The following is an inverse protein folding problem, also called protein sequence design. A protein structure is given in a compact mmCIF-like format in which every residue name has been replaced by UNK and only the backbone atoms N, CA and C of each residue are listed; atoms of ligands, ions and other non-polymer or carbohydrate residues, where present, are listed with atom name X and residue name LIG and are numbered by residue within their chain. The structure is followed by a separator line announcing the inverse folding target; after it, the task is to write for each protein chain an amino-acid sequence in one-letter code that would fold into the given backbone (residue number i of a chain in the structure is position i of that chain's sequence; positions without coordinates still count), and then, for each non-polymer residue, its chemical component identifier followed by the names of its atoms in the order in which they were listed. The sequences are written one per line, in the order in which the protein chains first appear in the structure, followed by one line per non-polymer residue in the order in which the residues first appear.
data_IF_854758795062
#
_entry.id   IF_854758795062
#
_cell.length_a   1.000
_cell.length_b   1.000
_cell.length_c   1.000
_cell.angle_alpha   90.00
_cell.angle_beta   90.00
_cell.angle_gamma   90.00
#
_symmetry.space_group_name_H-M   'P 1'
#
loop_
_entity.id
_entity.type
_entity.pdbx_description
1 polymer ?
#
# COMPACT_ATOMS: atom_id res chain seq x y z
N UNK A 1 -25.22 14.56 -11.78
CA UNK A 1 -25.93 14.89 -11.31
C UNK A 1 -27.45 14.29 -11.54
N UNK A 2 -27.59 13.60 -12.61
CA UNK A 2 -28.44 12.78 -13.35
C UNK A 2 -27.91 11.33 -12.87
N UNK A 3 -26.50 11.32 -12.92
CA UNK A 3 -26.25 10.07 -12.34
C UNK A 3 -26.25 9.19 -10.88
N UNK A 4 -25.99 10.72 -10.62
CA UNK A 4 -26.90 10.40 -8.87
C UNK A 4 -28.12 10.07 -8.52
N UNK A 5 -29.13 10.79 -9.49
CA UNK A 5 -30.28 10.32 -9.12
C UNK A 5 -30.91 8.64 -10.28
N UNK A 6 -30.49 8.47 -11.06
CA UNK A 6 -30.69 7.14 -11.54
C UNK A 6 -30.13 5.67 -10.31
N UNK A 7 -29.04 5.99 -9.82
CA UNK A 7 -28.21 5.10 -8.59
C UNK A 7 -29.15 5.27 -7.38
N UNK A 8 -29.51 6.35 -7.10
CA UNK A 8 -30.44 6.33 -5.96
C UNK A 8 -31.82 6.08 -6.36
N UNK A 9 -32.58 5.60 -7.21
CA UNK A 9 -33.82 5.15 -7.97
C UNK A 9 -33.11 3.48 -7.54
N UNK A 10 -32.28 3.25 -8.33
CA UNK A 10 -31.79 1.30 -8.21
C UNK A 10 -31.64 1.01 -7.11
N UNK A 11 -31.63 1.67 -5.65
CA UNK A 11 -31.37 1.74 -4.18
C UNK A 11 -32.45 2.03 -3.79
N UNK A 12 -33.58 2.62 -4.08
CA UNK A 12 -34.60 2.26 -3.27
C UNK A 12 -35.66 0.79 -4.08
N UNK A 13 -35.14 0.43 -4.84
CA UNK A 13 -36.28 -0.34 -5.78
C UNK A 13 -35.75 -1.51 -4.96
N UNK A 14 -33.87 -1.63 -4.77
CA UNK A 14 -33.34 -2.55 -4.37
C UNK A 14 -33.68 -2.81 -2.83
N UNK A 15 -33.60 -1.54 -1.87
CA UNK A 15 -34.45 -1.63 -0.32
C UNK A 15 -35.55 -2.22 -0.80
N UNK A 16 -36.86 -1.77 -1.05
CA UNK A 16 -37.70 -2.00 -1.48
C UNK A 16 -38.20 -3.31 -1.52
N UNK A 17 -37.28 -4.39 -2.06
CA UNK A 17 -37.46 -5.93 -2.69
C UNK A 17 -37.04 -6.31 -1.70
N UNK A 18 -36.04 -5.93 -1.29
CA UNK A 18 -35.18 -6.38 0.31
C UNK A 18 -36.72 -6.52 1.31
N UNK A 19 -37.20 -5.78 1.21
CA UNK A 19 -38.26 -4.82 2.79
C UNK A 19 -39.45 -6.17 2.25
N UNK A 20 -39.70 -6.34 0.68
CA UNK A 20 -41.16 -7.11 0.77
C UNK A 20 -41.12 -8.16 0.25
N UNK A 21 -39.91 -8.81 0.63
CA UNK A 21 -39.20 -10.50 0.93
C UNK A 21 -39.84 -11.09 2.06
N UNK A 22 -40.72 -12.36 1.89
CA UNK A 22 -40.51 -12.83 3.12
C UNK A 22 -39.53 -13.39 3.73
N UNK A 23 -39.48 -13.53 5.08
CA UNK A 23 -38.41 -14.14 5.82
C UNK A 23 -37.41 -12.68 5.97
N UNK A 24 -37.81 -10.97 5.85
CA UNK A 24 -36.95 -10.41 6.14
C UNK A 24 -37.38 -9.38 7.01
N UNK A 25 -38.62 -9.90 7.60
CA UNK A 25 -39.41 -8.94 8.89
C UNK A 25 -38.76 -8.08 9.46
N UNK A 26 -37.41 -8.69 10.31
CA UNK A 26 -36.45 -8.01 11.05
C UNK A 26 -35.85 -7.02 10.55
N UNK A 27 -35.34 -7.12 9.28
CA UNK A 27 -34.62 -6.04 8.36
C UNK A 27 -35.57 -4.92 7.84
N UNK A 28 -36.93 -5.30 7.81
CA UNK A 28 -37.95 -4.20 7.48
C UNK A 28 -38.52 -3.37 8.32
N UNK A 29 -38.51 -3.89 9.70
CA UNK A 29 -38.30 -3.92 10.61
C UNK A 29 -37.22 -2.52 11.47
N UNK A 30 -36.70 -2.74 11.29
CA UNK A 30 -35.40 -1.91 11.59
C UNK A 30 -34.71 -0.98 10.90
N UNK A 31 -35.09 -1.34 9.25
CA UNK A 31 -34.97 0.07 8.88
C UNK A 31 -35.81 0.91 8.55
N UNK A 32 -37.04 0.19 8.92
CA UNK A 32 -38.26 1.50 9.42
C UNK A 32 -38.25 2.14 10.73
N UNK A 33 -37.27 1.25 11.72
CA UNK A 33 -37.06 1.94 13.15
C UNK A 33 -35.67 2.93 12.75
N UNK A 34 -34.94 2.60 11.48
CA UNK A 34 -34.05 3.71 11.57
C UNK A 34 -34.24 4.86 10.61
N UNK A 35 -35.06 4.63 9.83
CA UNK A 35 -36.22 6.07 8.91
C UNK A 35 -36.70 6.52 9.50
N UNK A 36 -37.82 6.37 10.14
CA UNK A 36 -38.96 7.11 11.53
C UNK A 36 -37.97 7.75 12.67
N UNK A 37 -36.78 7.09 13.06
CA UNK A 37 -35.97 8.21 14.13
C UNK A 37 -35.24 9.10 13.36
N UNK A 38 -36.15 10.23 12.98
CA UNK A 38 -34.97 11.63 13.62
C UNK A 38 -36.16 12.56 14.33
N UNK A 39 -36.43 11.92 15.02
CA UNK A 39 -36.44 13.59 15.97
C UNK A 39 -35.67 14.24 16.43
N UNK A 40 -35.87 15.27 15.95
CA UNK A 40 -34.49 16.81 16.24
C UNK A 40 -34.27 16.59 17.66
N UNK A 41 -33.06 15.66 17.69
CA UNK A 41 -32.37 15.85 18.86
C UNK A 41 -31.65 14.42 19.44
N UNK A 42 -31.83 13.52 18.74
CA UNK A 42 -30.94 11.94 18.37
C UNK A 42 -29.89 12.48 18.07
N UNK A 43 -28.45 11.93 18.61
CA UNK A 43 -27.27 11.72 17.60
C UNK A 43 -27.10 10.00 17.41
N UNK A 44 -27.78 10.10 16.18
CA UNK A 44 -28.02 8.57 15.19
C UNK A 44 -26.44 8.35 15.34
N UNK A 45 -26.12 6.95 15.79
CA UNK A 45 -24.59 6.75 15.38
C UNK A 45 -24.30 6.79 14.22
N UNK A 46 -23.83 7.95 13.98
CA UNK A 46 -22.85 7.86 12.57
C UNK A 46 -22.04 6.87 12.45
N UNK A 47 -21.50 5.96 13.03
CA UNK A 47 -20.69 5.01 12.52
C UNK A 47 -21.41 3.95 12.59
N UNK A 48 -22.60 3.76 12.66
CA UNK A 48 -23.27 2.67 12.09
C UNK A 48 -23.97 2.76 10.87
N UNK A 49 -24.53 4.33 10.71
CA UNK A 49 -24.51 4.96 9.09
C UNK A 49 -23.75 4.47 8.52
N UNK A 50 -22.41 5.04 8.42
CA UNK A 50 -21.27 4.50 7.97
C UNK A 50 -20.99 3.23 7.61
N UNK A 51 -21.07 2.63 8.77
CA UNK A 51 -21.05 1.02 8.42
C UNK A 51 -22.36 0.39 7.21
N UNK A 52 -23.43 0.92 7.35
CA UNK A 52 -24.48 0.47 6.73
C UNK A 52 -23.83 1.04 5.18
N UNK A 53 -23.37 2.27 4.93
CA UNK A 53 -23.23 2.80 3.40
C UNK A 53 -22.24 1.97 3.40
N UNK A 54 -20.60 1.76 3.91
CA UNK A 54 -19.62 1.28 3.78
C UNK A 54 -19.85 -0.58 3.30
N UNK A 55 -21.17 -1.22 3.94
CA UNK A 55 -21.76 -2.35 3.28
C UNK A 55 -22.48 -2.43 2.23
N UNK A 56 -23.09 -1.30 2.12
CA UNK A 56 -23.74 -1.52 1.08
C UNK A 56 -23.69 -0.96 0.05
N UNK A 57 -22.00 -0.40 -0.17
CA UNK A 57 -21.42 -0.23 -1.49
C UNK A 57 -21.65 1.45 -2.28
N UNK A 58 -22.71 1.95 -0.80
CA UNK A 58 -23.40 3.14 -1.28
C UNK A 58 -22.11 3.88 -1.03
N UNK A 59 -21.22 4.18 -1.30
CA UNK A 59 -19.85 5.45 -0.99
C UNK A 59 -20.14 6.80 -2.11
N UNK A 60 -21.42 6.84 -2.33
CA UNK A 60 -21.23 8.57 -3.00
C UNK A 60 -20.87 9.56 -1.91
N UNK A 61 -20.06 9.18 -0.68
CA UNK A 61 -19.43 10.06 -0.09
C UNK A 61 -18.25 9.52 -0.74
N UNK A 62 -17.57 8.78 -1.30
CA UNK A 62 -16.29 8.85 -1.66
C UNK A 62 -16.32 9.05 -2.96
N UNK A 63 -16.93 9.66 -3.57
CA UNK A 63 -17.00 10.93 -4.77
C UNK A 63 -17.49 12.57 -4.20
N UNK A 64 -17.73 12.50 -3.00
CA UNK A 64 -17.78 13.97 -2.41
C UNK A 64 -16.86 13.74 -0.60
N UNK A 65 -16.38 12.45 -0.64
CA UNK A 65 -15.41 13.10 0.29
C UNK A 65 -14.33 13.57 0.17
N UNK A 66 -13.26 14.14 0.82
CA UNK A 66 -11.90 14.76 0.84
C UNK A 66 -11.13 13.32 0.83
N UNK A 67 -10.50 13.74 -0.55
CA UNK A 67 -9.42 11.81 -0.50
C UNK A 67 -8.70 11.71 1.08
N UNK A 68 -8.41 10.47 1.55
CA UNK A 68 -8.06 10.09 2.72
C UNK A 68 -6.52 10.39 2.62
N UNK A 69 -5.67 10.70 1.35
CA UNK A 69 -4.34 11.51 1.21
C UNK A 69 -4.81 12.90 0.69
N UNK A 70 -4.82 14.00 0.97
CA UNK A 70 -4.33 15.45 0.75
C UNK A 70 -3.73 15.16 -0.55
N UNK A 71 -3.77 15.19 -1.90
CA UNK A 71 -3.08 16.23 -3.06
C UNK A 71 -2.75 16.80 -3.34
N UNK A 72 -3.68 17.97 -2.42
CA UNK A 72 -3.74 20.15 -2.84
C UNK A 72 -2.38 20.10 -3.19
N UNK A 73 -1.17 19.63 -2.75
CA UNK A 73 -0.13 19.71 -2.61
C UNK A 73 0.87 19.68 -3.98
N UNK A 74 0.00 18.91 -4.70
CA UNK A 74 0.32 19.02 -6.27
C UNK A 74 -0.34 19.72 -6.89
N UNK A 75 0.80 20.63 -7.90
CA UNK A 75 0.44 21.52 -8.18
C UNK A 75 -0.36 21.14 -10.11
N UNK A 76 0.37 20.04 -10.75
CA UNK A 76 -0.36 19.66 -11.85
C UNK A 76 -1.55 19.11 -11.51
N UNK A 77 -2.64 19.67 -12.22
CA UNK A 77 -3.85 19.43 -12.30
C UNK A 77 -4.38 17.68 -12.83
N UNK A 78 -3.87 17.67 -13.77
CA UNK A 78 -3.56 16.21 -14.10
C UNK A 78 -3.27 14.93 -13.36
N UNK A 79 -1.92 15.19 -13.22
CA UNK A 79 -1.37 14.28 -12.03
C UNK A 79 -2.36 14.43 -10.48
N UNK A 80 -2.73 15.51 -10.23
CA UNK A 80 -3.57 15.65 -9.04
C UNK A 80 -4.95 14.92 -9.27
N UNK A 81 -5.45 14.99 -10.23
CA UNK A 81 -6.52 14.03 -10.54
C UNK A 81 -6.61 12.83 -10.34
N UNK A 82 -5.50 12.16 -10.94
CA UNK A 82 -5.04 10.72 -11.35
C UNK A 82 -5.28 10.21 -10.04
N UNK A 83 -4.15 10.89 -9.07
CA UNK A 83 -3.92 10.52 -7.66
C UNK A 83 -4.97 10.40 -7.20
N UNK A 84 -6.08 11.28 -7.04
CA UNK A 84 -7.57 11.17 -6.55
C UNK A 84 -8.63 10.07 -6.68
N UNK A 85 -8.39 9.93 -8.43
CA UNK A 85 -8.96 8.60 -8.91
C UNK A 85 -8.73 7.32 -8.17
N UNK A 86 -6.93 7.00 -8.54
CA UNK A 86 -6.61 5.93 -8.12
C UNK A 86 -6.76 5.70 -6.56
N UNK A 87 -6.97 6.98 -5.91
CA UNK A 87 -6.83 7.51 -4.31
C UNK A 87 -8.66 6.54 -4.44
N UNK A 88 -9.55 7.25 -4.82
CA UNK A 88 -10.88 6.48 -4.51
C UNK A 88 -11.00 4.93 -4.99
N UNK A 89 -10.36 4.17 -6.15
CA UNK A 89 -10.68 3.38 -6.39
C UNK A 89 -9.74 2.19 -5.22
N UNK A 90 -8.51 2.36 -5.14
CA UNK A 90 -8.22 2.25 -3.69
C UNK A 90 -8.98 1.78 -2.80
N UNK A 91 -9.76 2.69 -2.25
CA UNK A 91 -10.48 3.00 -0.96
C UNK A 91 -12.14 1.71 -0.92
N UNK A 92 -12.43 1.60 -2.46
CA UNK A 92 -13.55 0.99 -3.16
C UNK A 92 -13.09 -0.49 -3.28
N UNK A 93 -11.82 -0.64 -3.23
CA UNK A 93 -11.08 -2.35 -2.89
C UNK A 93 -11.14 -2.21 -1.58
N UNK A 94 -10.95 -1.24 -0.62
CA UNK A 94 -10.81 -1.60 0.72
C UNK A 94 -11.88 -1.64 1.51
N UNK A 95 -12.86 -0.79 1.27
CA UNK A 95 -13.92 -1.38 2.17
C UNK A 95 -15.52 -2.27 1.41
N UNK A 96 -14.94 -2.87 -0.09
CA UNK A 96 -15.47 -3.65 -0.91
C UNK A 96 -16.64 -3.16 -1.85
N UNK A 97 -17.14 -3.53 -3.05
CA UNK A 97 -17.89 -3.29 -4.15
C UNK A 97 -19.12 -3.92 -3.84
N UNK A 98 -20.35 -3.05 -3.22
CA UNK A 98 -21.69 -4.16 -3.16
C UNK A 98 -21.27 -5.52 -2.79
N UNK A 99 -20.96 -5.34 -1.54
CA UNK A 99 -21.31 -6.87 -1.15
C UNK A 99 -20.13 -7.42 -0.94
N UNK A 100 -18.69 -7.22 -1.95
CA UNK A 100 -17.58 -8.07 -2.26
C UNK A 100 -17.01 -8.02 -0.96
N UNK A 101 -16.06 -8.73 -0.28
CA UNK A 101 -14.90 -9.15 0.52
C UNK A 101 -13.82 -7.54 -0.09
N UNK A 102 -13.31 -7.09 0.79
CA UNK A 102 -11.35 -6.26 0.48
C UNK A 102 -11.14 -7.13 0.07
N UNK A 103 -10.50 -6.36 -1.31
CA UNK A 103 -9.62 -7.06 -1.94
C UNK A 103 -7.87 -6.38 -1.85
N UNK A 104 -7.24 -7.13 -0.84
CA UNK A 104 -6.28 -6.72 -0.17
C UNK A 104 -5.11 -6.13 -1.97
N UNK A 105 -5.09 -7.35 -2.46
CA UNK A 105 -4.01 -6.74 -3.93
C UNK A 105 -4.48 -5.83 -5.02
N UNK A 106 -6.05 -5.59 -5.06
CA UNK A 106 -6.34 -4.82 -5.69
C UNK A 106 -5.88 -3.03 -4.74
N UNK A 107 -6.11 -3.40 -3.78
CA UNK A 107 -5.48 -1.79 -2.50
C UNK A 107 -4.10 -1.74 -2.88
N UNK A 108 -3.27 -3.30 -2.92
CA UNK A 108 -1.76 -2.87 -3.20
C UNK A 108 -1.23 -1.93 -4.91
N UNK A 109 -2.23 -2.86 -5.69
CA UNK A 109 -2.43 -2.03 -6.69
C UNK A 109 -2.40 -0.79 -7.01
N UNK A 110 -3.30 -0.01 -6.51
CA UNK A 110 -3.77 1.45 -6.25
C UNK A 110 -2.78 2.13 -5.72
N UNK A 111 -2.10 1.37 -4.78
CA UNK A 111 -1.49 2.26 -3.77
C UNK A 111 -0.44 2.58 -4.75
N UNK A 112 0.73 1.52 -5.03
CA UNK A 112 1.86 1.49 -5.98
C UNK A 112 1.88 1.98 -7.14
N UNK A 113 0.63 2.32 -7.50
CA UNK A 113 0.88 3.50 -8.77
C UNK A 113 0.34 4.84 -8.30
N UNK A 114 -0.09 5.00 -7.32
CA UNK A 114 -0.07 6.44 -6.72
C UNK A 114 1.38 7.18 -5.84
N UNK A 115 2.04 5.74 -5.47
CA UNK A 115 3.45 6.10 -5.15
C UNK A 115 4.40 5.96 -6.15
N UNK A 116 3.97 5.64 -7.51
CA UNK A 116 5.25 5.62 -8.60
C UNK A 116 4.68 6.87 -9.09
N UNK A 117 3.69 7.44 -9.30
CA UNK A 117 2.97 8.64 -9.54
C UNK A 117 3.74 10.10 -8.66
N UNK A 118 3.64 9.70 -7.23
CA UNK A 118 3.97 10.67 -6.69
C UNK A 118 5.97 11.00 -6.71
N UNK A 119 6.44 9.84 -6.57
CA UNK A 119 7.87 9.49 -6.91
C UNK A 119 8.61 10.51 -8.64
N UNK A 120 7.52 9.96 -9.52
CA UNK A 120 7.81 10.78 -10.28
C UNK A 120 7.52 12.42 -10.66
N UNK A 121 6.70 12.65 -9.96
CA UNK A 121 6.18 14.54 -9.83
C UNK A 121 7.29 14.73 -8.35
N UNK A 122 7.76 14.04 -7.67
CA UNK A 122 8.67 14.83 -7.32
C UNK A 122 10.13 14.86 -7.77
N UNK A 123 10.49 14.38 -8.32
CA UNK A 123 11.84 13.98 -9.15
C UNK A 123 11.55 15.24 -9.86
N UNK A 124 10.53 15.00 -10.98
CA UNK A 124 10.32 16.05 -11.63
C UNK A 124 10.59 18.05 -11.42
N UNK A 125 9.63 17.60 -10.06
CA UNK A 125 9.82 19.34 -9.35
C UNK A 125 10.94 19.36 -8.83
N UNK A 126 11.70 18.36 -8.66
CA UNK A 126 13.02 18.89 -7.65
C UNK A 126 14.05 19.27 -8.99
N UNK A 127 13.70 18.56 -10.47
CA UNK A 127 15.10 18.54 -10.83
C UNK A 127 14.82 19.06 -12.04
N UNK A 128 15.44 20.34 -13.00
CA UNK A 128 14.59 20.57 -14.38
C UNK A 128 15.27 19.98 -15.58
N UNK A 129 16.19 19.05 -15.53
CA UNK A 129 16.20 18.14 -16.35
C UNK A 129 16.47 16.84 -16.37
N UNK A 130 16.38 15.57 -17.56
CA UNK A 130 17.18 14.27 -16.83
C UNK A 130 18.11 14.04 -16.71
N UNK A 131 18.84 14.52 -17.24
CA UNK A 131 20.41 14.34 -16.63
C UNK A 131 20.96 14.79 -14.99
N UNK A 132 20.07 15.90 -14.38
CA UNK A 132 19.96 16.07 -13.19
C UNK A 132 19.45 15.13 -12.13
N UNK A 133 18.19 14.16 -12.89
CA UNK A 133 17.51 13.04 -12.11
C UNK A 133 18.08 12.16 -11.96
N UNK A 134 18.70 11.65 -13.05
CA UNK A 134 19.93 10.63 -13.41
C UNK A 134 20.90 10.66 -12.55
N UNK A 135 22.00 11.64 -12.45
CA UNK A 135 23.29 11.99 -11.26
C UNK A 135 22.61 11.60 -9.73
N UNK A 136 21.32 12.45 -9.48
CA UNK A 136 20.55 12.11 -8.24
C UNK A 136 19.99 10.83 -7.77
N UNK A 137 19.85 10.21 -8.37
CA UNK A 137 19.60 8.65 -8.78
C UNK A 137 20.67 7.97 -8.27
N UNK A 138 21.77 8.30 -9.35
CA UNK A 138 23.21 7.29 -9.32
C UNK A 138 23.12 7.47 -8.00
N UNK A 139 23.51 9.06 -7.33
CA UNK A 139 24.31 8.96 -6.00
C UNK A 139 23.25 8.30 -4.95
N UNK A 140 22.48 8.79 -4.98
CA UNK A 140 21.44 7.92 -3.90
C UNK A 140 21.68 6.37 -3.88
N UNK A 141 21.26 5.85 -5.05
CA UNK A 141 21.71 4.29 -5.21
C UNK A 141 22.90 4.12 -4.78
N UNK A 142 24.11 4.76 -5.16
CA UNK A 142 25.54 4.25 -4.71
C UNK A 142 25.68 4.50 -2.83
N UNK A 143 24.73 5.99 -2.74
CA UNK A 143 25.17 5.80 -1.17
C UNK A 143 24.28 4.95 -0.29
N UNK A 144 23.14 4.29 -0.92
CA UNK A 144 22.38 3.10 -0.33
C UNK A 144 22.71 1.79 0.22
N UNK A 145 23.68 1.61 -1.15
CA UNK A 145 24.66 0.34 -1.28
C UNK A 145 25.71 0.50 -0.79
N UNK A 146 26.42 1.85 -0.35
CA UNK A 146 27.66 1.56 -0.06
C UNK A 146 27.55 1.32 1.91
N UNK A 147 26.52 2.18 2.20
CA UNK A 147 26.07 1.90 3.88
C UNK A 147 25.68 0.21 3.84
N UNK A 148 25.27 -0.57 3.16
CA UNK A 148 25.29 -1.99 3.09
C UNK A 148 26.47 -2.78 3.23
N UNK A 149 26.85 -2.12 2.29
CA UNK A 149 28.43 -3.03 2.51
C UNK A 149 28.98 -2.49 3.38
N UNK A 150 29.23 -1.24 4.22
CA UNK A 150 29.51 -1.45 5.06
C UNK A 150 29.17 -2.30 6.85
N UNK A 151 27.97 -2.35 6.76
CA UNK A 151 26.63 -2.95 7.43
C UNK A 151 27.53 -4.99 7.25
N UNK A 152 27.35 -5.10 5.96
CA UNK A 152 27.56 -6.61 5.64
C UNK A 152 28.40 -6.79 4.92
N UNK A 153 29.73 -7.35 5.60
CA UNK A 153 30.97 -7.60 5.36
C UNK A 153 31.29 -8.84 4.43
N UNK A 154 30.24 -9.64 5.49
CA UNK A 154 30.28 -11.14 4.61
C UNK A 154 29.37 -11.38 3.13
N UNK A 155 28.87 -10.41 2.89
CA UNK A 155 28.21 -10.21 1.81
C UNK A 155 28.70 -9.56 0.51
N UNK A 156 29.77 -8.77 0.74
CA UNK A 156 30.20 -8.11 0.26
C UNK A 156 29.52 -7.77 -1.37
N UNK A 157 30.29 -9.52 -2.17
CA UNK A 157 30.44 -9.28 -3.36
C UNK A 157 28.66 -9.50 -3.96
N UNK A 158 27.97 -9.86 -3.41
CA UNK A 158 26.63 -9.55 -3.85
C UNK A 158 25.89 -8.58 -3.51
N UNK A 159 26.30 -7.85 -2.66
CA UNK A 159 25.73 -6.31 -2.70
C UNK A 159 26.44 -5.37 -3.64
N UNK A 160 27.61 -5.76 -3.51
CA UNK A 160 28.25 -5.15 -4.65
C UNK A 160 28.08 -5.33 -6.29
N UNK A 161 27.71 -6.56 -6.98
CA UNK A 161 27.27 -7.06 -7.86
C UNK A 161 25.46 -6.31 -7.98
N UNK A 162 25.18 -6.32 -6.67
CA UNK A 162 23.57 -5.77 -7.20
C UNK A 162 23.47 -4.13 -7.51
N UNK A 163 24.78 -3.74 -6.42
CA UNK A 163 24.88 -2.35 -6.61
C UNK A 163 25.15 -1.72 -8.50
N UNK A 164 26.00 -2.45 -8.89
CA UNK A 164 26.31 -2.27 -10.23
C UNK A 164 25.70 -2.61 -11.27
N UNK A 165 24.52 -3.60 -11.04
CA UNK A 165 23.49 -3.67 -11.69
C UNK A 165 22.24 -2.63 -11.52
N UNK A 166 22.07 -2.25 -10.13
CA UNK A 166 21.28 -0.72 -10.27
C UNK A 166 22.05 0.42 -11.28
N UNK A 167 23.15 0.76 -10.26
CA UNK A 167 23.47 2.03 -11.04
C UNK A 167 23.55 1.64 -13.03
N UNK A 168 23.98 0.36 -13.58
CA UNK A 168 23.81 0.31 -14.83
C UNK A 168 22.30 0.88 -15.36
N UNK A 169 21.54 0.22 -14.60
CA UNK A 169 19.99 0.20 -15.46
C UNK A 169 19.90 1.87 -15.28
N UNK A 170 20.00 3.05 -14.30
CA UNK A 170 19.91 4.23 -14.40
C UNK A 170 20.65 4.84 -15.42
N UNK A 171 21.87 4.43 -15.97
CA UNK A 171 21.95 4.94 -17.22
C UNK A 171 21.73 4.24 -18.43
N UNK A 172 21.30 3.42 -18.81
CA UNK A 172 20.41 2.48 -19.60
C UNK A 172 19.10 3.34 -19.85
N UNK A 173 18.80 4.25 -19.25
CA UNK A 173 17.28 4.51 -19.94
C UNK A 173 17.56 5.98 -20.24
N UNK A 174 16.58 6.26 -21.21
CA UNK A 174 16.52 7.65 -21.67
C UNK A 174 16.09 8.48 -21.27
N UNK A 175 15.33 8.05 -20.22
CA UNK A 175 13.81 9.00 -19.74
C UNK A 175 13.38 8.62 -18.55
N UNK A 176 13.60 8.88 -17.12
CA UNK A 176 13.24 8.81 -15.81
C UNK A 176 11.82 8.04 -15.47
N UNK A 177 10.70 8.13 -16.22
CA UNK A 177 10.14 7.28 -16.08
C UNK A 177 10.09 5.77 -16.51
N UNK A 178 10.74 5.48 -17.30
CA UNK A 178 11.24 4.20 -17.19
C UNK A 178 12.30 3.37 -16.79
N UNK A 179 12.71 4.29 -15.65
CA UNK A 179 13.48 3.83 -14.49
C UNK A 179 12.80 3.21 -13.33
N UNK A 180 13.41 1.73 -12.95
CA UNK A 180 12.07 0.96 -12.36
C UNK A 180 11.93 1.23 -11.19
N UNK A 181 10.32 1.34 -10.85
CA UNK A 181 9.79 1.84 -9.31
C UNK A 181 11.01 1.33 -8.19
N UNK A 182 11.66 0.23 -8.26
CA UNK A 182 12.20 -0.26 -7.15
C UNK A 182 13.81 0.49 -6.76
N UNK A 183 14.48 0.86 -7.70
CA UNK A 183 15.50 1.80 -8.10
C UNK A 183 15.05 3.24 -7.12
N UNK A 184 13.83 3.29 -7.81
CA UNK A 184 13.31 5.01 -7.50
C UNK A 184 12.96 4.76 -5.87
N UNK A 185 12.42 4.10 -5.26
CA UNK A 185 11.93 3.56 -4.00
C UNK A 185 13.21 3.86 -3.39
N UNK A 186 14.46 2.71 -3.44
CA UNK A 186 15.98 2.87 -3.11
C UNK A 186 16.81 3.93 -2.80
N UNK A 187 16.84 4.56 -4.04
CA UNK A 187 17.18 5.97 -4.22
C UNK A 187 16.49 6.99 -3.34
N UNK A 188 15.27 7.07 -3.00
CA UNK A 188 14.08 8.20 -2.27
C UNK A 188 14.35 7.66 -0.47
N UNK A 189 15.05 6.33 -0.46
CA UNK A 189 15.18 6.25 0.69
C UNK A 189 15.86 6.85 1.60
N UNK A 190 17.15 6.89 0.98
CA UNK A 190 17.84 7.95 1.59
C UNK A 190 17.24 9.53 2.55
N UNK A 191 16.30 10.13 1.07
CA UNK A 191 15.72 11.13 1.80
C UNK A 191 14.38 11.05 2.96
N UNK A 192 13.11 10.05 2.53
CA UNK A 192 11.91 9.74 3.25
C UNK A 192 12.61 8.64 4.34
N UNK A 193 13.32 8.22 4.31
CA UNK A 193 13.32 6.48 5.20
C UNK A 193 12.74 5.48 4.23
N UNK A 194 13.03 4.15 4.49
CA UNK A 194 12.90 3.30 4.16
C UNK A 194 11.08 2.58 4.16
N UNK A 195 10.66 2.37 3.24
CA UNK A 195 9.11 1.82 3.14
C UNK A 195 8.76 0.54 2.84
N UNK A 196 9.27 -0.40 3.94
CA UNK A 196 8.90 -1.79 3.59
C UNK A 196 7.51 -2.19 3.01
N UNK A 197 6.33 -1.48 3.53
CA UNK A 197 5.53 -1.71 3.46
C UNK A 197 4.58 -1.44 1.53
N UNK A 198 5.24 -0.18 1.44
CA UNK A 198 5.43 -0.05 -0.15
C UNK A 198 5.92 -0.92 -1.11
N UNK A 199 7.38 -1.00 -0.42
CA UNK A 199 7.88 -2.40 -1.03
C UNK A 199 7.20 -3.76 -1.13
N UNK A 200 6.59 -4.43 0.03
CA UNK A 200 5.97 -5.59 0.28
C UNK A 200 4.67 -5.21 -0.93
N UNK A 201 3.92 -4.13 -0.66
CA UNK A 201 2.79 -3.54 -2.00
C UNK A 201 2.98 -3.75 -2.99
N UNK A 202 4.12 -3.27 -3.46
CA UNK A 202 4.65 -3.54 -4.95
C UNK A 202 5.01 -5.10 -5.45
N UNK A 203 5.69 -5.74 -4.63
CA UNK A 203 5.62 -7.14 -4.77
C UNK A 203 4.24 -7.77 -4.79
N UNK A 204 3.44 -7.80 -4.15
CA UNK A 204 2.15 -8.13 -3.95
C UNK A 204 1.23 -7.80 -5.48
N UNK A 205 1.95 -6.63 -6.11
CA UNK A 205 1.33 -5.95 -7.44
C UNK A 205 1.77 -6.86 -8.58
N UNK A 206 3.43 -7.05 -8.50
CA UNK A 206 3.74 -8.00 -9.08
C UNK A 206 3.59 -9.43 -9.42
N UNK A 207 2.79 -10.01 -7.85
CA UNK A 207 2.42 -11.29 -8.27
C UNK A 207 1.33 -11.81 -9.11
N UNK A 208 0.37 -10.73 -8.87
CA UNK A 208 -0.87 -10.11 -9.85
C UNK A 208 -0.81 -10.57 -11.44
N UNK A 209 0.18 -9.50 -11.82
CA UNK A 209 0.60 -9.76 -13.20
C UNK A 209 1.39 -11.12 -13.55
N UNK A 210 1.84 -12.00 -12.59
CA UNK A 210 2.26 -13.34 -13.19
C UNK A 210 0.98 -14.62 -13.10
N UNK A 211 -0.05 -13.69 -12.21
CA UNK A 211 -0.97 -14.73 -12.21
C UNK A 211 -0.54 -16.01 -11.02
N UNK A 212 0.34 -15.99 -10.59
CA UNK A 212 0.24 -16.76 -9.29
C UNK A 212 -0.58 -17.17 -8.48
N UNK A 213 -0.88 -18.42 -8.09
CA UNK A 213 -2.17 -18.92 -6.98
C UNK A 213 -1.52 -18.56 -5.95
N UNK A 214 -2.53 -18.06 -5.31
CA UNK A 214 -2.65 -18.13 -3.48
C UNK A 214 -2.03 -19.35 -3.32
N UNK A 215 -0.43 -19.75 -2.59
CA UNK A 215 -0.18 -20.09 -1.61
C UNK A 215 -0.20 -19.24 0.12
N UNK A 216 -0.48 -19.89 0.73
CA UNK A 216 -0.61 -19.41 2.34
C UNK A 216 0.90 -19.30 2.88
N UNK A 217 0.74 -19.03 4.08
CA UNK A 217 1.25 -19.34 5.18
C UNK A 217 2.26 -21.17 5.03
N UNK A 218 1.62 -21.94 4.80
CA UNK A 218 2.83 -22.70 4.39
C UNK A 218 3.83 -22.80 3.81
N UNK A 219 3.72 -21.66 2.86
CA UNK A 219 5.06 -21.21 2.15
C UNK A 219 5.97 -21.02 3.43
N UNK A 220 5.88 -20.13 4.53
CA UNK A 220 6.55 -19.51 5.47
C UNK A 220 7.36 -20.49 6.32
N UNK A 221 6.72 -21.79 6.15
CA UNK A 221 6.81 -22.61 6.86
C UNK A 221 8.73 -23.05 7.16
N UNK A 222 9.47 -23.23 5.57
CA UNK A 222 10.46 -23.79 5.56
C UNK A 222 11.73 -22.49 6.08
N UNK A 223 10.94 -21.25 5.17
CA UNK A 223 12.07 -20.32 5.46
C UNK A 223 11.71 -19.82 7.18
N UNK A 224 10.58 -20.07 8.13
CA UNK A 224 10.67 -20.27 9.81
C UNK A 224 11.99 -21.13 10.57
N UNK A 225 11.45 -22.26 9.73
CA UNK A 225 12.62 -23.45 10.44
C UNK A 225 14.06 -22.75 10.09
N UNK A 226 14.16 -22.29 8.53
CA UNK A 226 16.11 -22.15 8.47
C UNK A 226 15.80 -20.63 9.62
N UNK A 227 15.69 -19.68 9.95
CA UNK A 227 15.67 -18.65 10.53
C UNK A 227 16.01 -19.25 12.14
N UNK A 228 14.87 -19.57 12.58
CA UNK A 228 14.74 -20.53 13.88
C UNK A 228 16.14 -21.64 13.76
N UNK A 229 16.69 -22.16 13.00
CA UNK A 229 18.33 -23.04 13.28
C UNK A 229 19.58 -22.06 13.10
N UNK A 230 18.90 -20.71 13.04
CA UNK A 230 19.81 -19.71 12.59
C UNK A 230 19.97 -18.87 14.36
N UNK A 231 19.23 -19.16 15.06
CA UNK A 231 18.81 -18.69 16.40
C UNK A 231 18.08 -17.78 16.44
N UNK A 232 17.17 -17.17 15.47
CA UNK A 232 16.07 -16.06 15.46
C UNK A 232 14.80 -17.11 15.96
N UNK A 233 14.62 -16.36 17.53
CA UNK A 233 13.19 -16.67 17.94
C UNK A 233 12.17 -15.90 17.28
N UNK A 234 11.01 -16.87 16.98
CA UNK A 234 9.92 -16.50 16.04
C UNK A 234 8.80 -16.87 16.60
N UNK A 235 7.42 -16.07 16.85
CA UNK A 235 6.23 -16.25 17.92
C UNK A 235 5.40 -17.15 17.21
N UNK A 236 4.41 -17.81 17.75
CA UNK A 236 3.55 -18.26 17.01
C UNK A 236 3.06 -17.87 15.61
N UNK A 237 2.61 -16.19 15.69
CA UNK A 237 1.94 -15.74 14.62
C UNK A 237 2.77 -15.28 13.71
N UNK A 238 4.60 -15.80 13.47
CA UNK A 238 5.19 -15.56 12.68
C UNK A 238 5.84 -13.86 13.31
N UNK A 239 5.73 -13.64 14.69
CA UNK A 239 6.12 -11.88 14.94
C UNK A 239 8.06 -12.34 14.95
N UNK A 240 9.01 -11.58 14.24
CA UNK A 240 9.95 -11.42 15.02
C UNK A 240 10.42 -10.23 16.00
N UNK A 241 10.78 -10.43 17.13
CA UNK A 241 11.26 -9.49 17.96
C UNK A 241 12.77 -8.73 17.23
N UNK A 242 12.63 -7.22 17.13
CA UNK A 242 13.45 -6.34 16.51
C UNK A 242 14.72 -6.60 17.58
N UNK A 243 14.48 -6.78 18.84
CA UNK A 243 15.48 -6.57 20.05
C UNK A 243 16.50 -7.31 20.27
N UNK A 244 16.01 -8.99 19.57
CA UNK A 244 17.07 -9.91 19.61
C UNK A 244 18.03 -9.86 18.27
N UNK A 245 18.20 -8.27 17.46
CA UNK A 245 19.23 -8.23 16.81
C UNK A 245 19.85 -7.53 17.46
N UNK A 246 19.58 -6.31 18.51
CA UNK A 246 20.68 -5.33 18.82
C UNK A 246 21.32 -5.26 19.78
N UNK A 247 21.18 -7.03 20.48
CA UNK A 247 21.77 -7.96 21.69
C UNK A 247 23.28 -8.73 21.03
N UNK A 248 22.92 -8.75 19.34
CA UNK A 248 23.40 -9.61 19.10
C UNK A 248 24.11 -8.96 17.26
N UNK A 249 25.31 -8.75 17.28
CA UNK A 249 25.78 -8.03 16.17
C UNK A 249 25.85 -9.35 15.05
N UNK A 250 26.25 -10.46 15.26
CA UNK A 250 26.64 -11.56 14.26
C UNK A 250 25.39 -11.85 13.67
N UNK A 251 24.90 -12.12 14.78
CA UNK A 251 22.82 -12.70 14.47
C UNK A 251 22.44 -12.10 13.55
N UNK A 252 22.62 -10.50 13.93
CA UNK A 252 21.79 -9.35 13.05
C UNK A 252 22.57 -9.65 11.41
N UNK A 253 23.69 -9.19 11.32
CA UNK A 253 24.59 -9.12 9.77
C UNK A 253 24.15 -10.72 9.05
N UNK A 254 24.19 -11.92 9.55
CA UNK A 254 23.60 -13.06 9.16
C UNK A 254 22.29 -13.02 8.39
N UNK A 255 21.25 -12.88 9.63
CA UNK A 255 20.06 -12.84 9.33
C UNK A 255 19.60 -11.73 8.41
N UNK A 256 19.75 -10.46 8.22
CA UNK A 256 19.18 -9.13 7.81
C UNK A 256 19.81 -9.17 6.27
N UNK A 257 20.81 -9.88 5.87
CA UNK A 257 21.76 -9.85 4.77
C UNK A 257 20.89 -11.01 4.15
N UNK A 258 19.97 -12.32 4.76
CA UNK A 258 19.54 -13.36 4.27
C UNK A 258 18.11 -12.88 3.42
N UNK A 259 18.31 -13.59 2.49
CA UNK A 259 16.82 -13.36 1.50
C UNK A 259 15.42 -13.83 2.12
N UNK A 260 16.04 -15.29 2.83
CA UNK A 260 14.75 -15.75 3.52
C UNK A 260 14.19 -15.51 4.32
N UNK A 261 14.74 -14.30 5.05
CA UNK A 261 14.36 -13.34 6.36
C UNK A 261 13.44 -12.37 5.22
N UNK A 262 13.58 -12.10 5.08
CA UNK A 262 12.92 -10.92 4.06
C UNK A 262 11.60 -11.35 2.85
N UNK A 263 11.89 -12.88 2.45
CA UNK A 263 10.31 -13.61 1.81
C UNK A 263 9.91 -14.20 2.76
N UNK A 264 10.38 -14.40 4.61
CA UNK A 264 9.32 -14.71 5.31
C UNK A 264 8.39 -13.76 5.99
N UNK A 265 9.33 -12.44 6.19
CA UNK A 265 8.53 -11.44 6.19
C UNK A 265 7.71 -10.85 5.43
N UNK A 266 7.66 -10.90 4.19
CA UNK A 266 6.87 -10.74 3.18
C UNK A 266 5.62 -11.47 3.13
N UNK A 267 6.27 -12.83 3.55
CA UNK A 267 4.76 -13.98 3.06
C UNK A 267 3.88 -13.96 4.51
N UNK A 268 4.17 -13.43 5.45
CA UNK A 268 3.41 -13.45 7.01
C UNK A 268 3.18 -11.84 6.79
N UNK A 269 3.48 -10.77 6.21
CA UNK A 269 2.78 -9.46 6.26
C UNK A 269 1.99 -9.85 5.21
N UNK A 270 1.90 -10.39 3.81
CA UNK A 270 0.95 -11.16 3.13
C UNK A 270 -0.11 -11.49 4.13
N UNK A 271 -0.32 -12.37 4.40
CA UNK A 271 -0.98 -13.49 4.86
C UNK A 271 -1.73 -12.21 6.30
N UNK A 272 -1.74 -11.41 6.42
CA UNK A 272 -2.12 -10.47 7.49
C UNK A 272 -3.23 -9.96 6.27
N UNK A 273 -3.16 -9.62 5.39
CA UNK A 273 -4.08 -8.59 4.00
C UNK A 273 -4.31 -7.33 4.63
N UNK A 274 -3.09 -6.55 5.44
CA UNK A 274 -3.42 -5.58 6.27
C UNK A 274 -3.22 -3.72 5.32
N UNK A 275 -4.60 -3.61 4.99
CA UNK A 275 -4.99 -2.88 3.74
C UNK A 275 -4.79 -1.28 4.80
N UNK A 276 -4.90 -1.30 6.19
CA UNK A 276 -4.65 -0.01 6.73
C UNK A 276 -3.13 0.46 6.37
N UNK A 277 -2.56 -0.70 6.85
CA UNK A 277 -1.11 -0.93 6.73
C UNK A 277 -0.81 0.50 5.25
N UNK A 278 -0.63 -0.03 4.43
CA UNK A 278 -0.89 0.25 2.74
C UNK A 278 -1.29 1.44 2.84
N UNK A 279 -1.96 1.58 2.92
CA UNK A 279 -2.90 3.14 2.93
C UNK A 279 -2.10 4.50 3.77
N UNK A 280 -1.95 3.61 5.70
CA UNK A 280 -1.15 4.87 6.40
C UNK A 280 0.09 5.12 5.70
N UNK A 281 1.02 3.62 4.96
CA UNK A 281 1.93 3.76 4.67
C UNK A 281 2.91 5.06 3.26
N UNK A 282 1.49 5.00 2.46
CA UNK A 282 1.23 5.68 1.47
C UNK A 282 1.24 7.18 1.82
N UNK A 283 0.41 7.15 2.84
CA UNK A 283 0.29 8.96 3.14
C UNK A 283 1.18 9.18 3.68
N UNK A 284 2.13 8.80 4.25
CA UNK A 284 3.37 9.01 5.14
C UNK A 284 4.11 9.42 3.87
N UNK A 285 3.96 8.94 2.42
CA UNK A 285 5.17 8.71 2.14
C UNK A 285 4.49 10.08 0.76
N UNK A 286 3.42 10.33 0.75
CA UNK A 286 2.57 11.37 0.29
C UNK A 286 3.26 13.18 1.21
N UNK A 287 3.04 12.78 2.36
CA UNK A 287 3.39 13.69 3.49
C UNK A 287 4.79 14.02 3.55
N UNK A 288 6.02 13.37 3.07
CA UNK A 288 7.30 13.22 2.87
C UNK A 288 7.20 14.15 1.11
N UNK A 289 6.85 13.90 0.31
CA UNK A 289 6.66 14.26 -1.01
C UNK A 289 6.59 15.55 -1.37
N UNK A 290 5.53 15.90 -0.18
CA UNK A 290 4.76 17.26 -0.10
C UNK A 290 6.29 18.26 0.73
N UNK A 291 6.68 17.37 1.60
CA UNK A 291 7.60 18.73 2.64
C UNK A 291 9.50 18.68 1.77
N UNK A 292 9.07 17.74 0.66
CA UNK A 292 10.71 17.72 0.25
C UNK A 292 10.49 18.30 -1.48
N UNK A 293 9.58 18.93 -1.63
CA UNK A 293 9.17 19.69 -2.96
C UNK A 293 9.05 21.05 -3.00
#
# INVERSE_FOLDING_TARGET
MAQNKEQLEKLLRFIKMLVDEPGNEDFAANLRKMLSINPPGLNVDNKKIEEIEKYLGLDYRLDSASPIIDYSFVADEYVRERLNSDNREMLRFRFGLRGHKENFKEVCRFAVLQEEMLLNYFLTKKFSSFDQIQSYLYKQIESYYNRRLEKNTSAYKKINDEKERELKKINDYSAYEYIPLSTKQKAVSQDFGENKILEYARMVRNELSHRSTEQEIEDAIPDKLYLESLGVKISKSGYIDPLQFTNSASLSAKVLSDKRYWDFKYKIWKSKKNSDEVISALQSFAGNVKMNI
#
